data_IF_493735806538
#
_entry.id   IF_493735806538
#
_cell.length_a   1.000
_cell.length_b   1.000
_cell.length_c   1.000
_cell.angle_alpha   90.00
_cell.angle_beta   90.00
_cell.angle_gamma   90.00
#
_symmetry.space_group_name_H-M   'P 1'
#
loop_
_entity.id
_entity.type
_entity.pdbx_description
1 polymer ?
#
# COMPACT_ATOMS: atom_id res chain seq x y z
N UNK A 1 -0.68 -21.51 -5.79
CA UNK A 1 -1.85 -21.48 -6.71
C UNK A 1 -3.00 -21.66 -5.16
N UNK A 2 -3.30 -22.59 -4.72
CA UNK A 2 -3.90 -22.76 -3.99
C UNK A 2 -4.32 -21.18 -2.80
N UNK A 3 -3.26 -20.75 -2.60
CA UNK A 3 -3.12 -19.77 -1.44
C UNK A 3 -3.89 -18.43 -2.21
N UNK A 4 -3.35 -18.18 -3.58
CA UNK A 4 -3.98 -17.05 -4.55
C UNK A 4 -5.10 -16.81 -4.87
N UNK A 5 -5.62 -18.41 -4.89
CA UNK A 5 -7.18 -18.35 -5.40
C UNK A 5 -8.04 -18.17 -4.28
N UNK A 6 -7.42 -18.98 -2.85
CA UNK A 6 -8.08 -18.67 -1.98
C UNK A 6 -7.80 -17.41 -1.20
N UNK A 7 -7.05 -15.96 -1.64
CA UNK A 7 -7.43 -15.00 -1.23
C UNK A 7 -7.57 -14.15 -2.45
N UNK A 8 -8.09 -14.41 -3.51
CA UNK A 8 -9.20 -13.74 -4.66
C UNK A 8 -10.46 -14.37 -4.20
N UNK A 9 -10.67 -14.88 -3.94
CA UNK A 9 -11.77 -15.56 -3.44
C UNK A 9 -12.55 -15.09 -2.23
N UNK A 10 -11.83 -14.84 -1.16
CA UNK A 10 -11.95 -14.23 -0.18
C UNK A 10 -12.16 -12.84 -0.21
N UNK A 11 -10.96 -11.78 -0.32
CA UNK A 11 -11.62 -10.28 -1.16
C UNK A 11 -12.54 -9.95 -1.85
N UNK A 12 -12.54 -11.30 -3.13
CA UNK A 12 -13.87 -10.86 -4.08
C UNK A 12 -15.40 -11.10 -3.36
N UNK A 13 -15.28 -11.64 -2.22
CA UNK A 13 -16.97 -11.46 -1.69
C UNK A 13 -17.25 -10.32 -1.89
N UNK A 14 -18.85 -10.15 -1.88
CA UNK A 14 -19.86 -9.01 -1.46
C UNK A 14 -19.15 -7.89 -0.15
N UNK A 15 -19.27 -6.97 -0.21
CA UNK A 15 -19.30 -6.08 0.69
C UNK A 15 -20.15 -6.34 2.14
N UNK A 16 -21.06 -6.58 2.40
CA UNK A 16 -21.79 -6.98 3.37
C UNK A 16 -21.62 -8.62 3.57
N UNK A 17 -20.89 -8.97 3.44
CA UNK A 17 -20.65 -10.39 3.61
C UNK A 17 -19.31 -10.12 4.03
N UNK A 18 -18.52 -9.67 3.84
CA UNK A 18 -16.65 -9.89 3.91
C UNK A 18 -16.78 -8.74 5.27
N UNK A 19 -17.53 -7.76 5.83
CA UNK A 19 -17.75 -6.88 6.51
C UNK A 19 -17.88 -7.73 8.03
N UNK A 20 -19.51 -8.75 7.51
CA UNK A 20 -20.08 -9.12 8.52
C UNK A 20 -19.20 -10.80 8.93
N UNK A 21 -19.06 -10.60 8.19
CA UNK A 21 -18.10 -12.32 8.54
C UNK A 21 -16.70 -12.01 9.62
N UNK A 22 -16.17 -10.94 9.32
CA UNK A 22 -14.62 -10.30 9.93
C UNK A 22 -13.81 -10.88 9.70
N UNK A 23 -13.82 -11.14 8.01
CA UNK A 23 -12.96 -11.84 7.16
C UNK A 23 -11.27 -11.26 7.22
N UNK A 24 -11.52 -10.08 7.74
CA UNK A 24 -10.03 -9.10 7.76
C UNK A 24 -8.86 -10.11 8.43
N UNK A 25 -8.69 -11.15 9.26
CA UNK A 25 -8.06 -11.89 10.35
C UNK A 25 -7.51 -12.76 9.21
N UNK A 26 -9.07 -13.36 8.29
CA UNK A 26 -8.29 -14.67 7.76
C UNK A 26 -7.64 -14.46 6.55
N UNK A 27 -7.69 -13.08 6.41
CA UNK A 27 -7.42 -12.43 4.77
C UNK A 27 -5.69 -11.60 5.34
N UNK A 28 -5.47 -11.56 6.29
CA UNK A 28 -4.34 -11.51 7.43
C UNK A 28 -3.27 -12.66 6.88
N UNK A 29 -3.99 -13.62 7.64
CA UNK A 29 -3.02 -14.83 8.06
C UNK A 29 -2.63 -15.59 5.85
N UNK A 30 -3.55 -15.46 5.04
CA UNK A 30 -3.34 -15.84 3.84
C UNK A 30 -2.24 -14.82 3.64
N UNK A 31 -2.44 -13.89 3.51
CA UNK A 31 -1.46 -12.74 3.18
C UNK A 31 -0.19 -12.91 3.46
N UNK A 32 0.29 -13.50 4.95
CA UNK A 32 0.81 -13.57 5.68
C UNK A 32 1.74 -15.05 4.82
N UNK A 33 1.33 -15.82 4.48
CA UNK A 33 2.00 -16.77 3.93
C UNK A 33 2.11 -16.44 2.50
N UNK A 34 2.18 -15.24 2.05
CA UNK A 34 2.56 -14.88 0.62
C UNK A 34 4.24 -14.94 0.25
N UNK A 35 4.67 -15.41 -0.94
CA UNK A 35 5.95 -15.35 -0.95
C UNK A 35 6.55 -14.34 -2.28
N UNK A 36 7.40 -13.86 -2.46
CA UNK A 36 7.81 -13.21 -3.11
C UNK A 36 7.80 -13.31 -4.81
N UNK A 37 7.90 -15.05 -4.94
CA UNK A 37 7.20 -15.34 -6.27
C UNK A 37 5.79 -15.29 -7.04
N UNK A 38 5.11 -15.14 -5.39
CA UNK A 38 3.58 -15.17 -6.14
C UNK A 38 3.14 -13.52 -6.35
N UNK A 39 4.08 -12.34 -6.22
CA UNK A 39 4.15 -10.87 -6.52
C UNK A 39 3.63 -10.94 -7.67
N UNK A 40 3.60 -11.52 -8.93
CA UNK A 40 3.62 -11.21 -10.55
C UNK A 40 1.83 -11.74 -10.44
N UNK A 41 1.29 -12.76 -9.85
CA UNK A 41 0.43 -13.15 -9.70
C UNK A 41 -0.61 -12.46 -8.91
N UNK A 42 0.00 -11.70 -7.86
CA UNK A 42 -1.02 -11.11 -7.27
C UNK A 42 -0.97 -9.57 -7.51
N UNK A 43 -0.44 -9.06 -8.55
CA UNK A 43 -0.37 -7.54 -9.28
C UNK A 43 -1.44 -8.48 -10.57
N UNK A 44 -1.33 -9.41 -11.22
CA UNK A 44 -2.60 -9.48 -12.22
C UNK A 44 -3.62 -9.44 -11.50
N UNK A 45 -3.84 -10.11 -10.58
CA UNK A 45 -5.57 -10.12 -9.84
C UNK A 45 -5.43 -8.63 -9.13
N UNK A 46 -4.53 -7.78 -8.86
CA UNK A 46 -4.54 -6.76 -8.42
C UNK A 46 -5.28 -5.72 -9.62
N UNK A 47 -4.63 -5.93 -10.84
CA UNK A 47 -5.25 -5.45 -12.49
C UNK A 47 -6.56 -5.79 -12.37
N UNK A 48 -6.53 -7.04 -12.21
CA UNK A 48 -7.82 -7.66 -12.90
C UNK A 48 -9.08 -7.60 -12.16
N UNK A 49 -9.08 -6.98 -10.97
CA UNK A 49 -10.04 -6.77 -9.59
C UNK A 49 -10.04 -5.15 -9.11
N UNK A 50 -11.54 -4.50 -9.13
CA UNK A 50 -11.72 -3.53 -8.55
C UNK A 50 -11.25 -2.86 -7.27
N UNK A 51 -11.49 -1.28 -7.36
CA UNK A 51 -11.07 -0.80 -5.68
C UNK A 51 -11.29 -1.56 -4.54
N UNK A 52 -12.65 -1.82 -4.23
CA UNK A 52 -13.07 -2.84 -2.93
C UNK A 52 -11.87 -3.91 -2.56
N UNK A 53 -11.52 -5.11 -3.78
CA UNK A 53 -10.89 -5.73 -3.29
C UNK A 53 -9.08 -5.11 -3.41
N UNK A 54 -8.95 -4.30 -4.01
CA UNK A 54 -7.31 -3.93 -3.86
C UNK A 54 -7.28 -3.24 -2.15
N UNK A 55 -8.60 -2.56 -2.13
CA UNK A 55 -8.79 -1.71 -0.28
C UNK A 55 -8.59 -2.58 0.42
N UNK A 56 -8.92 -3.90 0.44
CA UNK A 56 -9.61 -5.45 1.38
C UNK A 56 -7.61 -5.71 1.67
N UNK A 57 -7.43 -5.94 0.19
CA UNK A 57 -5.53 -6.81 0.31
C UNK A 57 -4.80 -5.59 1.22
N UNK A 58 -4.77 -4.05 1.04
CA UNK A 58 -3.64 -3.20 1.29
C UNK A 58 -4.72 -2.86 2.93
N UNK A 59 -6.23 -3.22 3.18
CA UNK A 59 -6.19 -2.81 5.11
C UNK A 59 -5.71 -4.26 5.43
N UNK A 60 -5.83 -5.44 4.88
CA UNK A 60 -5.13 -6.82 5.79
C UNK A 60 -4.01 -7.13 5.60
N UNK A 61 -2.84 -6.46 4.81
CA UNK A 61 -1.64 -6.64 5.24
C UNK A 61 -0.49 -6.34 6.32
N UNK A 62 -1.31 -6.77 7.33
CA UNK A 62 -0.85 -6.55 8.87
C UNK A 62 0.94 -7.37 8.68
N UNK A 63 0.31 -8.70 8.35
CA UNK A 63 1.39 -9.65 8.43
C UNK A 63 2.20 -10.07 7.19
N UNK A 64 1.91 -9.15 6.28
CA UNK A 64 2.54 -9.11 4.56
C UNK A 64 4.21 -9.20 5.22
N UNK A 65 5.08 -10.53 4.91
CA UNK A 65 6.29 -10.22 4.50
C UNK A 65 7.13 -8.90 3.93
N UNK A 66 8.43 -8.31 4.59
CA UNK A 66 8.93 -7.32 4.21
C UNK A 66 9.57 -7.16 2.48
N UNK A 67 9.81 -8.46 2.15
CA UNK A 67 9.96 -8.60 0.87
C UNK A 67 8.90 -8.94 -0.11
N UNK A 68 8.18 -9.35 0.35
CA UNK A 68 6.72 -9.84 -0.59
C UNK A 68 6.55 -8.22 -0.52
N UNK A 69 6.63 -7.21 0.52
CA UNK A 69 5.52 -6.26 0.30
C UNK A 69 6.28 -5.21 -0.25
N UNK A 70 7.70 -5.32 -0.22
CA UNK A 70 8.82 -4.22 -1.15
C UNK A 70 8.16 -4.82 -2.85
N UNK A 71 8.47 -6.29 -3.20
CA UNK A 71 8.27 -6.26 -4.30
C UNK A 71 6.66 -5.97 -5.20
N UNK A 72 5.88 -5.65 -4.15
CA UNK A 72 4.59 -5.71 -4.65
C UNK A 72 4.27 -4.25 -4.91
N UNK A 73 4.81 -3.36 -4.13
CA UNK A 73 5.03 -2.09 -4.42
C UNK A 73 5.70 -1.47 -5.21
N UNK A 74 7.08 -2.41 -5.70
CA UNK A 74 7.83 -1.75 -6.86
C UNK A 74 7.36 -2.06 -8.25
N UNK A 75 6.26 -3.33 -8.09
CA UNK A 75 5.22 -3.06 -9.20
C UNK A 75 3.82 -2.51 -9.36
N UNK A 76 3.55 -2.15 -7.96
CA UNK A 76 2.30 -0.92 -8.15
C UNK A 76 2.67 0.00 -8.62
N UNK A 77 3.68 0.52 -8.37
CA UNK A 77 4.32 2.01 -8.91
C UNK A 77 4.70 1.60 -10.51
N UNK A 78 4.47 0.71 -11.06
CA UNK A 78 4.59 0.90 -12.30
C UNK A 78 3.41 0.61 -13.40
N UNK A 79 2.65 0.29 -12.37
CA UNK A 79 0.73 0.20 -13.41
C UNK A 79 0.22 1.66 -13.31
N UNK A 80 -0.17 2.22 -14.09
CA UNK A 80 -0.74 3.25 -14.56
C UNK A 80 -1.75 3.52 -13.66
N UNK A 81 -2.21 4.39 -13.58
CA UNK A 81 -3.62 4.80 -11.99
C UNK A 81 -3.45 4.03 -10.93
N UNK A 82 -2.77 2.59 -10.86
CA UNK A 82 -2.78 1.73 -9.36
C UNK A 82 -2.79 2.60 -7.86
N UNK A 83 -3.03 3.96 -8.06
CA UNK A 83 -3.01 4.72 -6.63
C UNK A 83 -3.83 4.47 -5.75
N UNK A 84 -4.97 3.48 -5.88
CA UNK A 84 -5.72 2.68 -4.31
C UNK A 84 -4.79 1.81 -3.84
N UNK A 85 -4.74 2.16 -2.65
CA UNK A 85 -3.96 0.94 -1.62
C UNK A 85 -2.30 1.13 -1.53
N UNK A 86 -2.02 1.88 -1.94
CA UNK A 86 -0.52 1.81 -2.07
C UNK A 86 0.16 2.91 -1.15
N UNK A 87 -0.58 3.79 -0.35
CA UNK A 87 -0.41 5.04 0.14
C UNK A 87 -0.72 3.91 1.48
N UNK A 88 -1.31 3.09 1.66
CA UNK A 88 -1.98 1.95 2.75
C UNK A 88 -1.03 1.24 2.86
N UNK A 89 -0.45 0.33 2.00
CA UNK A 89 0.65 -0.66 1.76
C UNK A 89 2.00 0.25 2.23
N UNK A 90 2.56 1.50 1.74
CA UNK A 90 3.37 2.30 2.27
C UNK A 90 3.54 2.31 3.83
N UNK A 91 2.25 2.69 4.47
CA UNK A 91 2.19 2.83 6.05
C UNK A 91 2.25 0.84 6.71
N UNK A 92 2.44 -0.01 6.00
CA UNK A 92 3.21 -1.18 6.40
C UNK A 92 4.55 -1.44 6.18
N UNK A 93 5.74 -0.76 5.14
CA UNK A 93 6.35 -1.12 5.35
C UNK A 93 7.17 -0.68 6.71
N UNK A 94 8.43 -1.23 7.08
CA UNK A 94 9.09 -1.07 8.27
C UNK A 94 9.31 0.26 8.27
N UNK A 95 9.96 1.22 9.37
CA UNK A 95 10.43 2.51 9.37
C UNK A 95 11.50 2.37 9.06
N UNK A 96 12.26 2.17 7.52
CA UNK A 96 13.63 2.10 7.12
C UNK A 96 13.57 2.91 6.04
N UNK A 97 14.23 4.32 6.17
CA UNK A 97 14.70 5.06 5.15
C UNK A 97 15.86 4.91 4.76
N UNK A 98 15.89 3.34 3.78
CA UNK A 98 16.96 3.36 3.17
C UNK A 98 16.73 3.85 1.54
N UNK A 99 17.88 4.33 1.10
CA UNK A 99 18.28 4.69 0.13
C UNK A 99 18.12 3.57 -1.29
N UNK A 100 17.30 3.00 -1.34
CA UNK A 100 17.18 2.08 -2.25
C UNK A 100 15.97 2.95 -3.53
N UNK A 101 16.32 2.31 -4.56
CA UNK A 101 15.27 2.59 -6.08
C UNK A 101 14.07 2.73 -5.55
N UNK A 102 13.64 1.38 -4.22
CA UNK A 102 11.97 1.82 -4.06
C UNK A 102 11.61 2.69 -3.61
N UNK A 103 12.84 3.19 -2.72
CA UNK A 103 12.35 4.63 -1.88
C UNK A 103 12.40 5.84 -2.34
N UNK A 104 13.05 5.76 -3.50
CA UNK A 104 13.21 6.34 -4.65
C UNK A 104 11.78 6.83 -5.58
N UNK A 105 11.14 6.04 -5.44
CA UNK A 105 10.17 5.52 -6.32
C UNK A 105 8.64 5.80 -5.74
N UNK A 106 8.87 5.79 -4.42
CA UNK A 106 8.03 5.92 -3.34
C UNK A 106 7.69 7.31 -2.92
N UNK A 107 8.91 7.88 -2.84
CA UNK A 107 9.29 9.65 -2.93
C UNK A 107 8.39 10.13 -3.82
N UNK A 108 8.77 10.10 -5.13
CA UNK A 108 8.64 10.50 -6.71
C UNK A 108 6.65 10.24 -6.10
N UNK A 109 6.35 8.93 -6.17
CA UNK A 109 4.66 8.94 -5.92
C UNK A 109 4.27 9.79 -4.94
N UNK A 110 4.48 9.67 -3.97
CA UNK A 110 4.65 10.71 -2.43
C UNK A 110 4.04 11.86 -3.07
N UNK A 111 5.29 12.07 -3.53
CA UNK A 111 5.21 13.68 -3.95
C UNK A 111 3.69 14.09 -5.15
N UNK A 112 4.23 13.36 -5.85
CA UNK A 112 2.79 13.20 -7.19
C UNK A 112 1.39 13.07 -6.42
N UNK A 113 1.25 12.29 -5.83
CA UNK A 113 0.24 12.44 -4.61
C UNK A 113 -0.08 13.44 -3.78
N UNK A 114 0.94 13.77 -3.57
CA UNK A 114 0.57 15.39 -2.47
C UNK A 114 -0.08 16.20 -3.58
N UNK A 115 0.53 16.54 -4.58
CA UNK A 115 -0.10 17.75 -5.50
C UNK A 115 -1.86 17.32 -5.96
N UNK A 116 -1.76 15.95 -6.29
CA UNK A 116 -3.24 15.51 -6.52
C UNK A 116 -4.14 15.46 -5.52
N UNK A 117 -3.65 15.75 -3.91
CA UNK A 117 -4.84 15.24 -3.05
C UNK A 117 -5.46 16.57 -2.31
N UNK A 118 -6.40 15.94 -1.95
CA UNK A 118 -7.58 17.14 -1.08
C UNK A 118 -6.46 17.22 0.48
N UNK A 119 -6.97 18.64 1.12
CA UNK A 119 -6.38 18.65 2.76
C UNK A 119 -6.70 17.14 3.47
N UNK A 120 -8.23 17.00 3.22
CA UNK A 120 -7.87 15.30 3.66
C UNK A 120 -7.07 14.14 3.25
N UNK A 121 -6.58 14.02 2.17
CA UNK A 121 -5.97 12.86 1.55
C UNK A 121 -4.44 13.41 2.30
N UNK A 122 -3.92 14.61 2.20
CA UNK A 122 -2.59 15.14 3.33
C UNK A 122 -2.02 14.35 4.05
N UNK A 123 -3.15 14.38 4.83
CA UNK A 123 -3.22 13.46 6.41
C UNK A 123 -2.39 11.80 6.23
N UNK A 124 -3.25 10.90 5.01
CA UNK A 124 -2.65 9.91 4.62
C UNK A 124 -1.34 9.70 4.19
N UNK A 125 -1.19 10.94 3.72
CA UNK A 125 0.23 10.87 2.49
C UNK A 125 1.27 11.01 3.75
N UNK A 126 0.73 11.58 5.15
CA UNK A 126 1.54 12.51 5.65
C UNK A 126 1.88 10.93 7.11
N UNK A 127 0.91 10.12 7.07
CA UNK A 127 0.48 8.91 8.21
C UNK A 127 1.78 7.94 7.35
N UNK A 128 1.73 7.88 6.13
CA UNK A 128 2.46 7.01 5.07
C UNK A 128 3.68 6.92 5.36
N UNK A 129 3.98 8.35 4.75
CA UNK A 129 5.26 8.43 5.09
C UNK A 129 6.01 8.44 6.40
N UNK A 130 5.38 8.73 7.40
CA UNK A 130 6.08 8.70 8.43
C UNK A 130 6.43 7.19 9.17
N UNK A 131 5.49 6.16 8.67
CA UNK A 131 5.56 5.28 8.84
C UNK A 131 6.83 4.31 8.11
N UNK A 132 7.18 4.85 6.63
CA UNK A 132 7.93 4.51 6.06
C UNK A 132 9.51 5.38 6.61
N UNK A 133 9.61 6.15 7.51
CA UNK A 133 10.38 7.35 7.50
C UNK A 133 10.65 7.80 6.27
N UNK A 134 9.89 8.07 4.91
CA UNK A 134 10.38 8.83 3.58
C UNK A 134 9.69 10.14 4.13
N UNK A 135 9.31 10.76 5.81
CA UNK A 135 9.01 12.30 5.70
C UNK A 135 9.79 13.30 5.85
N UNK A 136 10.83 13.02 6.12
CA UNK A 136 12.17 14.50 5.79
C UNK A 136 12.19 14.37 4.99
N UNK A 137 12.54 13.45 3.83
CA UNK A 137 12.62 13.17 1.96
C UNK A 137 11.39 13.93 1.32
N UNK A 138 10.12 14.00 1.52
CA UNK A 138 9.27 13.94 1.51
C UNK A 138 8.92 16.00 1.35
N UNK A 139 8.95 16.02 2.97
CA UNK A 139 9.23 17.70 3.34
C UNK A 139 10.30 18.27 2.75
N UNK A 140 11.56 18.11 2.42
CA UNK A 140 12.66 18.45 1.43
C UNK A 140 12.04 18.91 0.23
N UNK A 141 11.54 17.43 -0.74
CA UNK A 141 10.73 17.97 -1.59
C UNK A 141 10.02 19.03 -2.26
N UNK A 142 8.73 19.08 -1.52
CA UNK A 142 8.11 20.02 -0.81
C UNK A 142 8.40 21.30 -0.91
N UNK A 143 9.34 21.63 -0.42
CA UNK A 143 10.45 23.11 0.33
C UNK A 143 9.42 23.60 1.59
N UNK A 144 8.87 22.25 2.80
CA UNK A 144 8.77 22.59 3.87
C UNK A 144 9.60 22.20 4.86
N UNK A 145 9.42 22.87 5.79
CA UNK A 145 10.72 22.46 7.56
C UNK A 145 9.78 21.35 7.78
N UNK A 146 8.69 21.66 8.55
CA UNK A 146 7.70 20.69 9.16
C UNK A 146 6.28 20.26 8.50
N UNK A 147 5.46 19.69 9.03
CA UNK A 147 4.37 18.99 8.62
C UNK A 147 2.98 20.33 8.85
N UNK A 148 3.60 20.83 10.28
CA UNK A 148 2.77 22.16 10.61
C UNK A 148 2.83 23.37 9.58
N UNK A 149 3.74 23.53 8.81
CA UNK A 149 3.59 24.34 7.33
C UNK A 149 2.61 23.89 6.63
N UNK A 150 2.48 22.98 6.20
CA UNK A 150 1.30 22.06 5.88
C UNK A 150 -0.16 22.22 6.23
N UNK A 151 0.00 22.91 7.74
CA UNK A 151 -1.45 22.62 8.47
C UNK A 151 -1.89 21.33 8.36
N UNK A 152 -1.20 20.57 8.99
CA UNK A 152 -1.16 19.05 9.77
C UNK A 152 -0.48 18.78 10.57
#
# INVERSE_FOLDING_TARGET
MAILDELDELLGLDDGEYDRLDLFLEADELIGQLQPADVPALLALWQARGPSWQQRLAQASGSIDGAVLRALLAGLLQIPHAGHGVLTLMGRLPPVADASPLSDALLDFAEQAWQAATPAQHRQIQMSCWSCGLSGRLLKRLGLASWKEAGL
#
